data_IF_376236143956
#
_entry.id   IF_376236143956
#
_cell.length_a   1.000
_cell.length_b   1.000
_cell.length_c   1.000
_cell.angle_alpha   90.00
_cell.angle_beta   90.00
_cell.angle_gamma   90.00
#
_symmetry.space_group_name_H-M   'P 1'
#
loop_
_entity.id
_entity.type
_entity.pdbx_description
1 polymer ?
#
# COMPACT_ATOMS: atom_id res chain seq x y z
N UNK A 1 -49.04 -58.14 -7.13
CA UNK A 1 -49.84 -56.72 -6.65
C UNK A 1 -49.09 -55.71 -7.37
N UNK A 2 -50.15 -55.09 -8.23
CA UNK A 2 -49.96 -53.70 -9.01
C UNK A 2 -51.27 -53.38 -9.67
N UNK A 3 -51.62 -52.27 -9.24
CA UNK A 3 -52.62 -51.24 -9.77
C UNK A 3 -53.38 -49.88 -8.65
N UNK A 4 -52.66 -48.70 -9.34
CA UNK A 4 -53.37 -47.72 -9.58
C UNK A 4 -54.88 -47.41 -9.12
N UNK A 5 -54.46 -46.02 -8.51
CA UNK A 5 -55.45 -44.96 -8.74
C UNK A 5 -54.61 -43.41 -8.95
N UNK A 6 -54.54 -43.00 -9.78
CA UNK A 6 -55.89 -42.02 -10.70
C UNK A 6 -56.41 -41.13 -9.77
N UNK A 7 -55.89 -39.98 -9.86
CA UNK A 7 -56.63 -38.77 -10.47
C UNK A 7 -55.96 -37.38 -10.72
N UNK A 8 -55.79 -36.56 -11.86
CA UNK A 8 -55.96 -35.43 -11.92
C UNK A 8 -56.83 -34.66 -12.00
N UNK A 9 -57.08 -32.97 -11.95
CA UNK A 9 -57.85 -32.21 -11.47
C UNK A 9 -57.46 -30.49 -11.04
N UNK A 10 -56.53 -30.15 -11.52
CA UNK A 10 -56.75 -28.91 -12.98
C UNK A 10 -57.30 -27.46 -12.46
N UNK A 11 -56.63 -26.55 -11.96
CA UNK A 11 -57.18 -25.19 -12.44
C UNK A 11 -57.88 -24.88 -11.25
N UNK A 12 -57.70 -23.62 -10.15
CA UNK A 12 -58.03 -22.27 -11.03
C UNK A 12 -58.01 -21.46 -9.60
N UNK A 13 -57.02 -20.31 -9.71
CA UNK A 13 -57.53 -18.82 -9.00
C UNK A 13 -55.95 -18.75 -8.71
N UNK A 14 -55.00 -17.98 -9.28
CA UNK A 14 -54.71 -16.58 -9.01
C UNK A 14 -55.59 -15.58 -8.78
N UNK A 15 -54.57 -14.74 -7.40
CA UNK A 15 -54.52 -13.07 -7.91
C UNK A 15 -53.30 -12.76 -7.21
N UNK A 16 -52.41 -12.29 -7.30
CA UNK A 16 -51.89 -11.18 -7.32
C UNK A 16 -52.32 -9.74 -6.78
N UNK A 17 -52.01 -8.75 -6.12
CA UNK A 17 -50.38 -8.48 -5.96
C UNK A 17 -50.38 -8.19 -4.62
N UNK A 18 -49.37 -7.62 -4.62
CA UNK A 18 -48.58 -6.71 -3.75
C UNK A 18 -48.51 -7.00 -1.76
N UNK A 19 -47.39 -7.36 -1.59
CA UNK A 19 -46.80 -7.32 -0.13
C UNK A 19 -45.46 -6.73 -0.28
N UNK A 20 -45.14 -5.05 -0.60
CA UNK A 20 -43.49 -5.26 0.03
C UNK A 20 -43.35 -5.76 1.35
N UNK A 21 -42.38 -6.20 1.85
CA UNK A 21 -41.38 -6.37 2.88
C UNK A 21 -40.09 -6.02 2.41
N UNK A 22 -39.34 -5.19 2.94
CA UNK A 22 -38.19 -4.64 2.66
C UNK A 22 -37.81 -5.75 3.34
N UNK A 23 -36.27 -6.34 2.31
CA UNK A 23 -35.55 -7.27 2.92
C UNK A 23 -34.36 -6.72 3.48
N UNK A 24 -34.02 -7.20 5.01
CA UNK A 24 -33.24 -6.79 5.92
C UNK A 24 -32.44 -6.71 5.21
N UNK A 25 -32.03 -5.73 5.32
CA UNK A 25 -30.25 -4.96 4.98
C UNK A 25 -29.47 -5.56 5.80
N UNK A 26 -28.78 -6.69 5.00
CA UNK A 26 -27.77 -7.25 5.95
C UNK A 26 -26.41 -6.77 5.13
N UNK A 27 -26.60 -5.79 4.54
CA UNK A 27 -25.33 -4.89 4.31
C UNK A 27 -24.59 -3.89 4.25
N UNK A 28 -25.24 -3.15 6.18
CA UNK A 28 -25.04 -2.07 6.30
C UNK A 28 -24.16 -1.78 6.77
N UNK A 29 -23.83 -2.68 8.64
CA UNK A 29 -22.76 -2.17 9.00
C UNK A 29 -21.64 -2.90 8.76
N UNK A 30 -21.12 -3.88 7.80
CA UNK A 30 -19.72 -4.30 7.14
C UNK A 30 -19.37 -3.15 6.71
N UNK A 31 -20.34 -1.71 6.21
CA UNK A 31 -19.84 -1.01 4.86
C UNK A 31 -19.06 -0.09 5.80
N UNK A 32 -19.40 0.26 7.34
CA UNK A 32 -19.48 1.60 8.25
C UNK A 32 -17.95 1.31 9.28
N UNK A 33 -17.74 0.02 9.51
CA UNK A 33 -16.38 -0.34 9.90
C UNK A 33 -15.33 -0.27 8.76
N UNK A 34 -15.60 -0.73 7.29
CA UNK A 34 -14.41 -0.61 6.39
C UNK A 34 -14.28 0.82 6.19
N UNK A 35 -15.20 2.19 6.08
CA UNK A 35 -14.76 3.17 5.57
C UNK A 35 -13.71 4.18 6.31
N UNK A 36 -13.83 4.09 7.56
CA UNK A 36 -12.67 4.75 8.74
C UNK A 36 -11.26 3.61 8.01
N UNK A 37 -10.85 2.65 7.98
CA UNK A 37 -10.50 1.92 7.79
C UNK A 37 -9.37 2.22 6.31
N UNK A 38 -10.11 1.98 5.43
CA UNK A 38 -9.68 2.60 3.79
C UNK A 38 -9.46 4.02 4.16
N UNK A 39 -9.94 5.54 4.94
CA UNK A 39 -9.02 6.32 4.85
C UNK A 39 -8.42 6.48 5.49
N UNK A 40 -7.93 5.23 6.17
CA UNK A 40 -6.89 5.23 7.24
C UNK A 40 -5.15 4.71 6.64
N UNK A 41 -6.24 4.07 5.55
CA UNK A 41 -4.99 2.90 4.71
C UNK A 41 -4.20 3.79 3.33
N UNK A 42 -5.61 4.96 2.85
CA UNK A 42 -5.16 5.87 2.10
C UNK A 42 -4.44 7.00 2.33
N UNK A 43 -4.59 7.67 3.82
CA UNK A 43 -4.01 8.40 4.66
C UNK A 43 -2.27 7.97 4.70
N UNK A 44 -2.55 6.54 4.87
CA UNK A 44 -0.96 6.03 5.02
C UNK A 44 -0.34 5.43 3.74
N UNK A 45 -0.87 5.32 2.29
CA UNK A 45 0.00 5.59 1.49
C UNK A 45 0.74 6.93 0.69
N UNK A 46 -0.52 7.59 1.07
CA UNK A 46 -0.17 9.27 0.75
C UNK A 46 1.57 9.62 2.05
N UNK A 47 1.26 8.97 2.95
CA UNK A 47 2.27 9.55 3.83
C UNK A 47 3.78 8.73 3.29
N UNK A 48 3.62 7.40 3.54
CA UNK A 48 4.32 6.70 2.77
C UNK A 48 5.40 7.14 1.30
N UNK A 49 4.37 7.70 0.23
CA UNK A 49 4.80 8.31 -0.90
C UNK A 49 5.18 9.92 -0.36
N UNK A 50 5.19 10.44 0.24
CA UNK A 50 5.84 11.21 1.45
C UNK A 50 6.79 11.45 1.49
N UNK A 51 7.17 10.13 2.37
CA UNK A 51 8.38 9.85 3.34
C UNK A 51 9.19 9.16 2.26
N UNK A 52 9.01 8.65 1.10
CA UNK A 52 9.52 8.28 0.34
C UNK A 52 9.75 9.23 -0.48
N UNK A 53 9.21 10.26 -1.12
CA UNK A 53 9.73 11.02 -2.06
C UNK A 53 10.74 11.88 -1.26
N UNK A 54 10.71 12.47 -0.01
CA UNK A 54 11.52 13.50 0.85
C UNK A 54 13.29 12.65 0.44
N UNK A 55 12.75 11.18 0.99
CA UNK A 55 14.43 10.22 0.62
C UNK A 55 14.70 9.45 -0.49
N UNK A 56 13.93 10.05 -1.45
CA UNK A 56 14.15 9.79 -3.02
C UNK A 56 14.99 11.20 -3.52
N UNK A 57 14.57 12.77 -2.90
CA UNK A 57 15.31 14.01 -3.24
C UNK A 57 16.77 13.59 -2.06
N UNK A 58 16.68 13.26 -0.92
CA UNK A 58 17.91 13.49 -0.26
C UNK A 58 19.10 12.26 -1.36
N UNK A 59 18.23 11.04 -1.48
CA UNK A 59 19.58 10.21 -2.10
C UNK A 59 19.58 11.08 -3.07
N UNK A 60 19.04 11.64 -4.16
CA UNK A 60 19.52 12.59 -5.67
C UNK A 60 20.65 13.58 -5.10
N UNK A 61 20.25 14.34 -3.77
CA UNK A 61 21.49 15.17 -3.98
C UNK A 61 22.64 14.88 -3.50
N UNK A 62 22.76 13.23 -2.89
CA UNK A 62 23.72 12.38 -2.78
C UNK A 62 24.21 11.72 -4.42
N UNK A 63 23.84 11.99 -5.37
CA UNK A 63 24.22 11.50 -6.44
C UNK A 63 24.77 12.34 -7.46
N UNK A 64 25.85 12.13 -8.83
CA UNK A 64 26.57 12.69 -9.63
C UNK A 64 24.95 13.77 -10.40
N UNK A 65 25.15 14.86 -10.74
CA UNK A 65 24.31 15.59 -11.19
C UNK A 65 23.56 14.80 -12.42
N UNK A 66 22.24 15.17 -12.54
CA UNK A 66 21.43 14.81 -13.49
C UNK A 66 21.61 15.64 -14.94
N UNK A 67 22.60 15.48 -15.81
CA UNK A 67 23.10 16.10 -17.05
C UNK A 67 21.51 16.07 -18.08
N UNK A 68 20.84 16.70 -17.79
CA UNK A 68 18.96 16.06 -18.38
C UNK A 68 19.14 17.91 -19.08
N UNK A 69 19.56 18.60 -19.07
CA UNK A 69 19.18 20.08 -19.67
C UNK A 69 20.27 20.81 -19.64
N UNK A 70 20.81 21.33 -20.77
CA UNK A 70 21.82 22.29 -20.96
C UNK A 70 21.52 23.65 -19.98
N UNK A 71 21.37 23.89 -18.74
CA UNK A 71 21.19 24.65 -18.42
C UNK A 71 22.00 25.27 -17.57
N UNK A 72 22.23 26.53 -17.75
CA UNK A 72 23.69 27.10 -17.46
C UNK A 72 23.26 27.62 -16.08
N UNK A 73 22.72 27.43 -15.13
CA UNK A 73 22.48 27.72 -13.78
C UNK A 73 22.51 26.94 -12.61
N UNK A 74 23.19 26.77 -11.49
CA UNK A 74 23.73 25.49 -10.92
C UNK A 74 22.09 25.12 -10.37
N UNK A 75 21.67 26.39 -9.59
CA UNK A 75 20.26 26.41 -9.02
C UNK A 75 19.32 25.97 -9.50
N UNK A 76 19.07 25.78 -10.88
CA UNK A 76 18.02 25.38 -11.62
C UNK A 76 18.47 23.22 -11.90
N UNK A 77 19.48 23.08 -11.88
CA UNK A 77 20.06 21.56 -12.16
C UNK A 77 19.57 20.77 -10.75
N UNK A 78 20.09 21.89 -9.54
CA UNK A 78 19.73 21.36 -8.25
C UNK A 78 18.61 20.80 -8.11
N UNK A 79 17.38 21.81 -8.49
CA UNK A 79 15.79 21.45 -8.29
C UNK A 79 15.71 20.60 -9.10
N UNK A 80 15.97 20.69 -10.59
CA UNK A 80 15.34 19.68 -11.46
C UNK A 80 16.11 18.07 -10.97
N UNK A 81 17.14 18.24 -10.30
CA UNK A 81 17.45 16.74 -9.99
C UNK A 81 16.78 16.82 -8.59
N UNK A 82 16.57 17.71 -7.63
CA UNK A 82 15.68 17.30 -5.98
C UNK A 82 14.22 17.13 -6.75
N UNK A 83 13.72 17.60 -7.65
CA UNK A 83 12.54 17.28 -8.16
C UNK A 83 12.41 15.56 -9.00
N UNK A 84 13.07 14.97 -9.63
CA UNK A 84 13.23 14.32 -10.28
C UNK A 84 13.26 13.18 -9.36
N UNK A 85 14.21 13.24 -8.73
CA UNK A 85 14.36 12.21 -7.33
C UNK A 85 13.47 12.27 -6.75
N UNK A 86 12.32 13.00 -5.94
CA UNK A 86 10.79 13.19 -4.99
C UNK A 86 10.01 12.93 -6.21
N UNK A 87 9.97 13.18 -7.59
CA UNK A 87 9.35 12.25 -8.31
C UNK A 87 8.96 10.71 -8.22
N UNK A 88 10.23 10.18 -8.59
CA UNK A 88 10.81 8.61 -8.22
C UNK A 88 10.20 7.97 -7.01
N UNK A 89 11.01 9.08 -6.27
CA UNK A 89 10.43 8.26 -4.70
C UNK A 89 9.13 8.82 -4.14
N UNK A 90 8.17 9.55 -5.08
CA UNK A 90 7.07 9.46 -4.53
C UNK A 90 6.14 8.30 -5.32
N UNK A 91 6.38 8.32 -6.63
CA UNK A 91 5.70 6.64 -7.29
C UNK A 91 6.18 5.46 -6.32
N UNK A 92 7.85 5.29 -6.61
CA UNK A 92 8.13 4.31 -5.82
C UNK A 92 7.25 4.27 -4.15
N UNK A 93 7.58 4.93 -3.60
CA UNK A 93 6.38 5.39 -2.14
C UNK A 93 5.31 4.65 -2.56
N UNK A 94 4.27 5.50 -3.06
CA UNK A 94 2.79 4.62 -3.65
C UNK A 94 2.84 3.44 -4.00
N UNK A 95 3.74 2.80 -4.84
CA UNK A 95 3.54 1.09 -5.18
C UNK A 95 4.00 0.31 -4.34
N UNK A 96 4.93 0.90 -3.31
CA UNK A 96 5.44 -0.23 -2.30
C UNK A 96 4.32 0.24 -1.08
N UNK A 97 4.15 1.19 -0.87
CA UNK A 97 3.24 0.90 0.23
C UNK A 97 1.79 0.40 -0.09
N UNK A 98 1.27 0.26 -1.41
CA UNK A 98 0.76 -0.32 -1.68
C UNK A 98 0.43 -2.10 -1.45
N UNK A 99 1.28 -2.62 -1.74
CA UNK A 99 2.29 -4.05 -1.67
C UNK A 99 2.18 -4.12 -0.50
N UNK A 100 2.87 -3.43 0.86
CA UNK A 100 2.79 -3.62 1.75
C UNK A 100 1.52 -3.67 2.59
N UNK A 101 0.64 -2.99 2.11
CA UNK A 101 -0.74 -3.08 2.77
C UNK A 101 -1.44 -4.43 2.12
N UNK A 102 -1.59 -4.72 1.08
CA UNK A 102 -2.00 -6.25 0.84
C UNK A 102 -0.86 -6.95 1.10
N UNK A 103 0.24 -6.80 1.57
CA UNK A 103 1.28 -7.88 2.25
C UNK A 103 0.66 -8.52 3.85
N UNK A 104 0.02 -6.79 4.47
CA UNK A 104 -0.24 -6.73 5.77
C UNK A 104 -1.45 -7.89 6.07
N UNK A 105 -2.63 -7.56 5.14
CA UNK A 105 -4.20 -8.18 5.07
C UNK A 105 -3.77 -9.82 5.18
N UNK A 106 -2.38 -10.50 4.88
CA UNK A 106 -2.43 -12.21 5.02
C UNK A 106 -2.36 -12.72 6.70
N UNK A 107 -2.13 -11.14 7.44
CA UNK A 107 -1.60 -12.01 8.29
C UNK A 107 -3.18 -11.50 9.48
N UNK A 108 -3.41 -12.49 10.46
CA UNK A 108 -4.65 -12.74 11.45
C UNK A 108 -3.96 -12.21 12.77
N UNK A 109 -4.01 -11.73 13.84
CA UNK A 109 -4.88 -10.75 13.80
C UNK A 109 -4.25 -9.62 12.98
N UNK A 110 -5.11 -8.23 12.10
CA UNK A 110 -4.25 -7.35 11.38
C UNK A 110 -3.72 -6.72 11.83
N UNK A 111 -2.42 -6.26 11.37
CA UNK A 111 -1.12 -5.80 11.76
C UNK A 111 -1.94 -4.09 12.01
N UNK A 112 -1.80 -3.63 13.26
CA UNK A 112 -2.42 -1.86 13.62
C UNK A 112 -1.62 -0.89 12.97
N UNK A 113 -2.51 -0.06 12.08
CA UNK A 113 -1.45 0.89 11.76
C UNK A 113 -0.33 2.00 11.56
N UNK A 114 -0.10 1.94 13.29
CA UNK A 114 0.84 2.65 13.79
C UNK A 114 2.17 1.78 13.50
N UNK A 115 2.09 0.30 13.43
CA UNK A 115 3.26 -0.36 12.98
C UNK A 115 3.23 -0.58 11.61
N UNK A 116 2.46 0.26 10.69
CA UNK A 116 2.87 0.07 9.52
C UNK A 116 3.43 1.46 9.30
N UNK A 117 2.99 2.59 9.82
CA UNK A 117 3.62 3.95 9.73
C UNK A 117 5.24 3.82 10.29
N UNK A 118 5.68 3.41 11.53
CA UNK A 118 6.79 2.47 11.93
C UNK A 118 7.51 1.88 10.73
N UNK A 119 7.49 1.20 9.95
CA UNK A 119 7.29 -0.06 9.21
C UNK A 119 8.27 1.41 7.69
N UNK A 120 7.27 2.50 7.25
CA UNK A 120 7.58 3.22 6.28
C UNK A 120 8.57 4.35 6.81
N UNK A 121 9.15 4.44 8.50
CA UNK A 121 9.72 5.59 8.89
C UNK A 121 11.06 3.97 8.37
N UNK A 122 11.19 3.46 8.59
CA UNK A 122 12.29 2.39 9.20
C UNK A 122 12.86 2.00 7.40
N UNK A 123 11.93 1.99 6.79
CA UNK A 123 12.09 1.50 5.32
C UNK A 123 13.05 2.60 4.62
N UNK A 124 12.24 3.92 4.72
CA UNK A 124 12.70 5.26 4.64
C UNK A 124 14.35 5.83 4.35
N UNK A 125 14.34 5.27 5.73
CA UNK A 125 15.44 5.83 6.92
C UNK A 125 16.93 4.77 6.08
N UNK A 126 16.71 3.58 6.46
CA UNK A 126 17.19 2.53 5.49
C UNK A 126 17.93 2.70 4.12
N UNK A 127 16.42 2.42 3.42
CA UNK A 127 16.93 2.99 1.47
C UNK A 127 17.95 4.13 1.85
N UNK A 128 17.60 5.46 2.32
CA UNK A 128 18.17 6.62 2.18
C UNK A 128 19.93 6.43 2.73
N UNK A 129 19.97 5.73 3.93
CA UNK A 129 21.08 5.19 4.80
C UNK A 129 22.30 4.27 3.89
N UNK A 130 21.47 3.44 3.30
CA UNK A 130 22.24 2.51 2.47
C UNK A 130 22.09 2.28 1.21
N UNK A 131 21.63 3.20 0.38
CA UNK A 131 22.23 4.58 -0.95
C UNK A 131 23.10 5.42 -0.73
N UNK A 132 22.63 6.08 0.35
CA UNK A 132 24.29 7.01 0.29
C UNK A 132 25.39 6.12 1.22
N UNK A 133 25.25 5.15 1.93
CA UNK A 133 26.85 4.51 2.34
C UNK A 133 27.50 3.59 1.23
N UNK A 134 26.40 3.02 0.23
CA UNK A 134 27.34 2.34 -1.03
C UNK A 134 27.63 3.17 -1.99
N UNK A 135 27.01 4.39 -1.75
CA UNK A 135 27.64 5.44 -2.93
C UNK A 135 28.54 6.13 -2.45
N UNK A 136 28.89 6.74 -1.06
CA UNK A 136 29.77 7.43 -0.57
C UNK A 136 31.16 6.08 -0.94
N UNK A 137 31.08 4.49 -0.41
CA UNK A 137 32.00 3.06 -0.59
C UNK A 137 31.94 3.03 -2.48
N UNK A 138 31.74 3.66 -2.88
CA UNK A 138 31.98 4.08 -4.65
C UNK A 138 31.41 3.02 -5.11
N UNK A 139 30.05 2.43 -5.22
CA UNK A 139 28.99 1.54 -5.53
C UNK A 139 28.36 2.05 -6.43
N UNK A 140 27.75 1.79 -7.58
CA UNK A 140 26.98 1.95 -8.74
C UNK A 140 25.58 2.30 -8.52
N UNK A 141 25.13 3.64 -9.14
CA UNK A 141 23.86 3.83 -8.44
C UNK A 141 22.52 3.16 -8.45
N UNK A 142 22.52 2.00 -9.36
CA UNK A 142 21.51 0.88 -9.36
C UNK A 142 21.92 -0.13 -8.40
N UNK A 143 23.41 -0.79 -8.04
CA UNK A 143 23.89 -1.01 -6.55
C UNK A 143 23.42 -0.85 -5.49
N UNK A 144 23.28 0.79 -5.01
CA UNK A 144 23.05 1.29 -4.06
C UNK A 144 22.03 1.56 -3.69
N UNK A 145 21.38 1.82 -5.00
CA UNK A 145 19.51 1.80 -4.34
C UNK A 145 18.91 0.58 -4.62
N UNK A 146 19.25 -0.91 -5.47
CA UNK A 146 18.83 -1.86 -5.07
C UNK A 146 19.04 -2.40 -4.00
N UNK A 147 20.66 -2.15 -3.51
CA UNK A 147 20.34 -2.66 -1.81
C UNK A 147 20.00 -2.32 -1.42
N UNK A 148 19.49 -1.08 -0.92
CA UNK A 148 18.60 -0.10 -0.33
C UNK A 148 17.14 -0.27 0.22
N UNK A 149 16.42 -0.38 -1.48
CA UNK A 149 15.29 -1.77 -1.20
C UNK A 149 14.89 -2.31 -0.93
N UNK A 150 15.88 -3.54 -1.14
CA UNK A 150 15.88 -4.72 -0.49
C UNK A 150 15.92 -5.00 1.15
N UNK A 151 17.26 -4.07 1.68
CA UNK A 151 17.04 -4.07 2.94
C UNK A 151 15.78 -3.21 3.86
N UNK A 152 15.48 -2.05 2.83
CA UNK A 152 14.12 -0.91 3.70
C UNK A 152 13.49 -2.51 3.42
N UNK A 153 12.95 -3.03 2.43
CA UNK A 153 11.62 -4.15 2.03
C UNK A 153 11.57 -5.26 3.23
N UNK A 154 12.93 -5.70 3.19
CA UNK A 154 13.14 -6.72 4.47
C UNK A 154 12.68 -6.58 5.96
N UNK A 155 13.63 -5.07 6.25
CA UNK A 155 13.07 -4.20 7.73
C UNK A 155 11.75 -4.39 7.66
N UNK A 156 10.77 -3.57 6.60
CA UNK A 156 9.57 -3.25 6.77
C UNK A 156 8.66 -4.31 7.34
N UNK A 157 9.11 -5.60 6.76
CA UNK A 157 8.21 -7.04 6.43
C UNK A 157 8.71 -7.58 7.66
N UNK A 158 9.46 -7.34 8.47
CA UNK A 158 9.81 -7.97 9.60
C UNK A 158 9.55 -6.93 10.83
N UNK A 159 9.66 -5.53 11.00
CA UNK A 159 8.36 -4.69 11.38
C UNK A 159 6.83 -4.76 11.53
N UNK A 160 6.46 -5.57 10.30
CA UNK A 160 5.13 -5.51 10.00
C UNK A 160 5.13 -7.32 11.11
N UNK A 161 6.14 -7.99 10.43
CA UNK A 161 5.80 -9.48 11.29
C UNK A 161 5.50 -9.58 12.72
N UNK A 162 6.77 -8.59 13.46
CA UNK A 162 6.90 -8.46 14.81
C UNK A 162 5.12 -8.11 15.39
N UNK A 163 5.11 -6.89 14.96
CA UNK A 163 3.50 -6.25 15.02
C UNK A 163 2.49 -7.24 15.22
N UNK A 164 2.30 -7.97 14.05
CA UNK A 164 1.25 -9.20 13.59
C UNK A 164 1.33 -9.78 15.11
N UNK A 165 2.79 -10.50 15.51
CA UNK A 165 2.98 -11.58 16.66
C UNK A 165 2.43 -10.72 18.20
N UNK A 166 2.57 -9.27 17.98
CA UNK A 166 2.47 -9.04 19.09
C UNK A 166 0.59 -8.93 19.66
N UNK A 167 0.39 -8.15 18.43
CA UNK A 167 -1.78 -7.98 18.50
C UNK A 167 -2.06 -9.46 18.83
N UNK A 168 -1.55 -10.83 18.53
CA UNK A 168 -2.16 -11.75 19.07
C UNK A 168 -1.56 -12.82 20.09
N UNK A 169 -1.13 -11.84 21.16
CA UNK A 169 -0.72 -12.75 22.04
C UNK A 169 -1.68 -11.44 22.98
#
# INVERSE_FOLDING_TARGET
MSARDDRRGVADAAPSPTQGGPAPARGGLRGLFHRPRILGEVRFAFGAALIMGVAGAAVAFGMPPLRLLATDTPAARLFVQGSVGFGLGWWGGLFWSTALVFHARRFRPLPPLAAMTTATWVAGTLLAATALVLRAAGATVVLSIGAGVVAATVAARLVVARAARRAGR
#
